data_IF_105705362586
#
_entry.id   IF_105705362586
#
_cell.length_a   1.000
_cell.length_b   1.000
_cell.length_c   1.000
_cell.angle_alpha   90.00
_cell.angle_beta   90.00
_cell.angle_gamma   90.00
#
_symmetry.space_group_name_H-M   'P 1'
#
loop_
_entity.id
_entity.type
_entity.pdbx_description
1 polymer ?
#
# COMPACT_ATOMS: atom_id res chain seq x y z
N UNK A 1 -13.52 4.30 -3.99
CA UNK A 1 -11.90 3.76 -3.76
C UNK A 1 -12.00 2.80 -4.77
N UNK A 2 -10.87 2.40 -5.88
CA UNK A 2 -10.74 1.62 -6.82
C UNK A 2 -9.98 0.80 -6.08
N UNK A 3 -9.28 0.36 -4.97
CA UNK A 3 -8.88 -1.18 -4.22
C UNK A 3 -9.23 -0.90 -3.28
N UNK A 4 -8.98 -2.22 -2.48
CA UNK A 4 -9.36 -2.45 -1.12
C UNK A 4 -7.75 -2.59 -0.48
N UNK A 5 -8.11 -2.97 0.78
CA UNK A 5 -7.02 -3.05 1.51
C UNK A 5 -6.91 -4.49 0.76
N UNK A 6 -7.22 -5.40 0.65
CA UNK A 6 -6.78 -6.70 0.01
C UNK A 6 -6.02 -6.75 -1.43
N UNK A 7 -6.91 -6.25 -1.90
CA UNK A 7 -6.31 -5.92 -3.47
C UNK A 7 -4.48 -5.15 -3.11
N UNK A 8 -4.65 -4.24 -2.58
CA UNK A 8 -3.24 -3.41 -2.14
C UNK A 8 -2.24 -4.42 -1.44
N UNK A 9 -2.56 -5.62 -0.36
CA UNK A 9 -1.90 -6.50 0.03
C UNK A 9 -1.54 -8.07 -1.33
N UNK A 10 -2.53 -8.12 -2.15
CA UNK A 10 -1.98 -8.89 -3.38
C UNK A 10 -0.97 -8.71 -4.46
N UNK A 11 -1.33 -7.43 -4.39
CA UNK A 11 -0.11 -6.60 -5.33
C UNK A 11 0.66 -6.16 -4.66
N UNK A 12 0.63 -5.85 -3.72
CA UNK A 12 1.61 -5.32 -2.81
C UNK A 12 1.79 -6.43 -1.32
N UNK A 13 3.01 -7.36 -1.33
CA UNK A 13 2.70 -8.53 -0.46
C UNK A 13 3.61 -8.25 0.50
N UNK A 14 3.13 -7.11 1.53
CA UNK A 14 3.04 -6.32 2.92
C UNK A 14 2.54 -6.83 3.72
N UNK A 15 2.70 -7.38 5.06
CA UNK A 15 1.19 -7.64 6.24
C UNK A 15 0.40 -6.49 6.54
N UNK A 16 1.22 -5.15 6.28
CA UNK A 16 0.73 -4.38 6.82
C UNK A 16 -1.05 -3.70 6.35
N UNK A 17 -0.98 -4.59 4.68
CA UNK A 17 -2.64 -4.22 4.66
C UNK A 17 -3.32 -5.35 5.02
N UNK A 18 -3.06 -6.05 5.99
CA UNK A 18 -3.62 -7.37 5.99
C UNK A 18 -4.08 -7.56 7.32
N UNK A 19 -2.81 -6.78 8.19
CA UNK A 19 -3.10 -7.13 9.73
C UNK A 19 -3.39 -5.68 10.85
N UNK A 20 -3.38 -4.90 10.04
CA UNK A 20 -3.40 -3.91 10.54
C UNK A 20 -4.29 -2.63 9.84
N UNK A 21 -5.21 -2.66 8.46
CA UNK A 21 -5.44 -1.76 7.44
C UNK A 21 -5.91 -0.50 7.48
N UNK A 22 -4.77 0.55 8.61
CA UNK A 22 -5.54 1.68 8.41
C UNK A 22 -4.01 2.66 7.33
N UNK A 23 -4.58 3.70 7.00
CA UNK A 23 -3.50 4.83 6.47
C UNK A 23 -2.69 5.01 7.42
N UNK A 24 -2.95 5.35 8.62
CA UNK A 24 -1.89 5.23 9.54
C UNK A 24 -0.92 4.81 9.45
N UNK A 25 -1.07 3.87 10.46
CA UNK A 25 -0.38 2.25 9.99
C UNK A 25 0.64 1.87 8.97
N UNK A 26 -0.14 2.12 8.01
CA UNK A 26 0.50 2.14 6.44
C UNK A 26 1.44 2.90 6.19
N UNK A 27 1.37 4.54 6.23
CA UNK A 27 1.97 5.38 6.30
C UNK A 27 3.31 5.49 7.17
N UNK A 28 3.18 5.08 8.47
CA UNK A 28 4.36 4.44 9.22
C UNK A 28 4.88 3.55 8.93
N UNK A 29 4.73 2.66 8.57
CA UNK A 29 5.44 1.34 7.40
C UNK A 29 6.14 1.67 6.29
N UNK A 30 5.53 2.54 5.54
CA UNK A 30 5.73 2.75 4.15
C UNK A 30 7.14 3.81 4.64
N UNK A 31 7.13 4.27 5.82
CA UNK A 31 8.43 5.27 5.88
C UNK A 31 9.66 4.61 6.33
N UNK A 32 9.45 3.60 7.05
CA UNK A 32 10.50 2.98 7.24
C UNK A 32 11.03 1.95 6.29
N UNK A 33 10.45 1.34 5.52
CA UNK A 33 10.36 0.48 4.07
C UNK A 33 10.16 1.21 2.47
N UNK A 34 10.88 1.71 1.89
CA UNK A 34 11.41 2.96 1.09
C UNK A 34 10.82 2.12 0.00
N UNK A 35 11.29 0.63 -0.56
CA UNK A 35 10.59 0.19 -1.67
C UNK A 35 9.53 -0.51 -1.99
N UNK A 36 8.52 -0.57 -0.36
CA UNK A 36 7.59 -0.74 -0.58
C UNK A 36 6.76 0.60 -0.80
N UNK A 37 6.83 1.53 -0.28
CA UNK A 37 6.34 3.08 -0.94
C UNK A 37 6.61 3.07 -1.77
N UNK A 38 7.60 3.15 -2.80
CA UNK A 38 7.81 3.14 -4.32
C UNK A 38 6.44 2.33 -5.25
N UNK A 39 6.53 1.33 -4.66
CA UNK A 39 5.43 0.23 -5.01
C UNK A 39 3.82 1.19 -5.19
N UNK A 40 3.51 1.19 -3.60
CA UNK A 40 2.18 2.18 -3.37
C UNK A 40 2.37 3.30 -4.56
N UNK A 41 3.29 4.28 -4.35
CA UNK A 41 3.61 5.42 -5.44
C UNK A 41 3.55 5.19 -7.23
N UNK A 42 3.82 4.11 -7.25
CA UNK A 42 3.89 3.23 -9.30
C UNK A 42 2.74 3.13 -9.02
N UNK A 43 1.83 2.37 -8.11
CA UNK A 43 0.33 1.94 -8.36
C UNK A 43 -0.64 3.27 -8.59
N UNK A 44 -0.40 4.01 -7.75
CA UNK A 44 -0.91 5.51 -7.78
C UNK A 44 -0.76 5.91 -8.91
N UNK A 45 0.10 6.13 -9.30
CA UNK A 45 0.34 6.72 -11.06
C UNK A 45 -0.29 5.86 -12.06
N UNK A 46 -0.21 4.81 -11.83
CA UNK A 46 -0.54 3.81 -12.98
C UNK A 46 -2.34 3.57 -12.72
N UNK A 47 -2.97 4.40 -11.66
CA UNK A 47 -4.57 3.90 -11.81
C UNK A 47 -4.74 5.57 -11.76
N UNK A 48 -4.11 6.53 -11.59
CA UNK A 48 -4.56 7.95 -12.01
C UNK A 48 -5.22 7.94 -13.55
N UNK A 49 -6.09 8.04 -13.87
CA UNK A 49 -7.41 8.46 -15.18
C UNK A 49 -6.81 10.47 -15.12
#
# INVERSE_FOLDING_TARGET
AHYGWADLGWRIRINCFNDDPSVQSSLKFLRKTPWARKKVEDLYVSTKF
#
